data_IF_126854998829
#
_entry.id   IF_126854998829
#
_cell.length_a   1.000
_cell.length_b   1.000
_cell.length_c   1.000
_cell.angle_alpha   90.00
_cell.angle_beta   90.00
_cell.angle_gamma   90.00
#
_symmetry.space_group_name_H-M   'P 1'
#
loop_
_entity.id
_entity.type
_entity.pdbx_description
1 polymer ?
#
# COMPACT_ATOMS: atom_id res chain seq x y z
N UNK A 1 -44.16 -33.20 12.51
CA UNK A 1 -43.90 -31.57 13.33
C UNK A 1 -42.28 -31.93 13.94
N UNK A 2 -41.29 -30.92 12.50
CA UNK A 2 -39.82 -31.45 13.11
C UNK A 2 -39.72 -29.95 12.83
N UNK A 3 -38.35 -28.91 13.63
CA UNK A 3 -38.28 -27.55 13.87
C UNK A 3 -37.49 -27.54 12.66
N UNK A 4 -38.22 -26.62 12.01
CA UNK A 4 -36.91 -25.16 11.20
C UNK A 4 -35.59 -25.14 11.62
N UNK A 5 -34.80 -25.75 10.83
CA UNK A 5 -33.38 -24.71 11.13
C UNK A 5 -32.97 -24.28 10.76
N UNK A 6 -33.16 -23.12 11.41
CA UNK A 6 -32.36 -21.72 10.71
C UNK A 6 -30.86 -22.15 10.36
N UNK A 7 -30.77 -22.02 9.30
CA UNK A 7 -29.68 -22.21 8.88
C UNK A 7 -28.78 -20.77 8.73
N UNK A 8 -28.08 -20.57 9.62
CA UNK A 8 -27.43 -19.33 9.86
C UNK A 8 -26.33 -18.97 8.81
N UNK A 9 -26.50 -18.86 7.60
CA UNK A 9 -25.10 -18.78 7.00
C UNK A 9 -24.04 -17.08 7.10
N UNK A 10 -23.17 -18.02 8.20
CA UNK A 10 -22.16 -17.02 8.41
C UNK A 10 -21.43 -16.31 7.00
N UNK A 11 -21.96 -15.42 6.81
CA UNK A 11 -21.06 -14.38 5.53
C UNK A 11 -19.83 -14.27 5.71
N UNK A 12 -18.89 -15.08 5.71
CA UNK A 12 -17.54 -14.36 6.12
C UNK A 12 -16.90 -13.73 5.13
N UNK A 13 -17.29 -11.67 5.30
CA UNK A 13 -16.54 -10.66 4.07
C UNK A 13 -14.82 -11.23 4.02
N UNK A 14 -14.44 -11.38 2.46
CA UNK A 14 -13.60 -11.75 2.56
C UNK A 14 -12.66 -10.74 2.10
N UNK A 15 -12.59 -9.37 2.75
CA UNK A 15 -11.96 -8.08 2.46
C UNK A 15 -10.85 -7.60 3.28
N UNK A 16 -10.16 -8.95 2.79
CA UNK A 16 -8.51 -8.61 2.94
C UNK A 16 -6.95 -8.90 1.99
N UNK A 17 -7.74 -8.97 1.08
CA UNK A 17 -7.16 -8.96 -0.24
C UNK A 17 -6.24 -8.14 -1.07
N UNK A 18 -6.32 -7.19 -0.98
CA UNK A 18 -5.46 -5.89 -1.66
C UNK A 18 -4.23 -5.67 -0.78
N UNK A 19 -4.19 -5.61 0.65
CA UNK A 19 -3.57 -5.31 1.47
C UNK A 19 -1.95 -6.45 1.33
N UNK A 20 -2.32 -7.60 1.21
CA UNK A 20 -1.33 -8.50 1.20
C UNK A 20 -0.94 -8.65 0.31
N UNK A 21 -1.47 -8.39 -1.39
CA UNK A 21 -1.00 -8.80 -2.68
C UNK A 21 0.10 -7.16 -2.55
N UNK A 22 -0.29 -5.83 -2.62
CA UNK A 22 0.60 -4.84 -1.99
C UNK A 22 2.35 -4.87 -1.41
N UNK A 23 1.61 -5.41 0.13
CA UNK A 23 2.98 -6.07 0.77
C UNK A 23 3.91 -7.22 -0.04
N UNK A 24 3.55 -7.83 -0.34
CA UNK A 24 4.27 -9.08 -1.00
C UNK A 24 4.75 -8.27 -2.28
N UNK A 25 4.46 -7.42 -3.73
CA UNK A 25 4.50 -6.41 -4.41
C UNK A 25 5.39 -5.67 -3.81
N UNK A 26 5.27 -4.82 -2.84
CA UNK A 26 6.71 -3.57 -1.82
C UNK A 26 7.86 -5.04 -1.37
N UNK A 27 7.83 -6.07 -1.26
CA UNK A 27 9.05 -6.88 -0.84
C UNK A 27 9.40 -7.12 -2.26
N UNK A 28 8.43 -8.03 -3.43
CA UNK A 28 9.25 -8.38 -4.77
C UNK A 28 9.87 -7.13 -5.58
N UNK A 29 9.67 -5.76 -5.37
CA UNK A 29 10.16 -4.65 -6.20
C UNK A 29 11.09 -4.12 -5.17
N UNK A 30 11.30 -4.69 -3.86
CA UNK A 30 12.52 -4.24 -2.64
C UNK A 30 12.47 -2.64 -2.20
N UNK A 31 11.36 -2.37 -2.17
CA UNK A 31 10.76 -0.90 -1.21
C UNK A 31 11.21 -0.73 0.32
N UNK A 32 11.69 -2.17 0.87
CA UNK A 32 12.21 -2.56 2.22
C UNK A 32 13.80 -2.31 1.68
N UNK A 33 13.99 -2.56 0.91
CA UNK A 33 15.31 -2.13 0.83
C UNK A 33 16.01 -0.78 1.15
N UNK A 34 15.31 0.20 1.20
CA UNK A 34 15.11 1.55 1.81
C UNK A 34 14.36 1.94 3.03
N UNK A 35 13.11 1.42 2.45
CA UNK A 35 11.89 1.96 3.50
C UNK A 35 11.70 0.86 5.00
N UNK A 36 12.66 -0.37 5.04
CA UNK A 36 12.60 -1.36 6.06
C UNK A 36 12.83 -0.28 7.40
N UNK A 37 13.49 -1.66 7.89
CA UNK A 37 13.54 -1.34 10.08
C UNK A 37 15.05 -2.37 9.88
N UNK A 38 15.96 -1.12 10.38
CA UNK A 38 15.93 0.72 10.37
C UNK A 38 15.81 1.02 9.25
N UNK A 39 15.81 2.13 8.90
CA UNK A 39 15.44 2.91 6.87
C UNK A 39 16.31 3.20 6.92
N UNK A 40 17.36 3.12 5.38
CA UNK A 40 19.03 3.41 5.06
C UNK A 40 18.31 4.62 4.36
N UNK A 41 19.64 5.38 3.95
CA UNK A 41 19.70 6.10 2.96
C UNK A 41 18.25 7.69 3.15
N UNK A 42 18.89 7.86 4.29
CA UNK A 42 17.74 9.04 4.91
C UNK A 42 16.19 8.98 4.47
N UNK A 43 15.51 7.50 4.37
CA UNK A 43 13.95 7.84 3.70
C UNK A 43 13.68 7.25 5.09
N UNK A 44 11.98 7.53 5.07
CA UNK A 44 11.14 7.29 6.08
C UNK A 44 10.93 5.68 6.32
N UNK A 45 10.51 4.99 7.30
CA UNK A 45 10.78 3.66 7.16
C UNK A 45 9.05 3.74 7.02
N UNK A 46 8.18 2.18 6.33
CA UNK A 46 7.00 2.17 5.67
C UNK A 46 5.62 2.07 6.96
N UNK A 47 6.30 2.17 8.31
CA UNK A 47 5.38 2.69 9.30
C UNK A 47 5.15 4.35 8.67
N UNK A 48 6.17 4.98 9.26
CA UNK A 48 6.05 6.35 9.11
C UNK A 48 5.81 6.83 7.75
N UNK A 49 5.93 6.60 6.64
CA UNK A 49 4.98 6.66 5.58
C UNK A 49 3.41 6.38 5.56
N UNK A 50 3.15 5.18 5.93
CA UNK A 50 1.91 4.67 6.37
C UNK A 50 1.24 5.95 6.98
N UNK A 51 1.40 6.32 8.04
CA UNK A 51 1.40 7.51 9.20
C UNK A 51 1.52 8.92 8.53
N UNK A 52 2.36 9.21 7.50
CA UNK A 52 2.36 10.38 6.73
C UNK A 52 1.83 10.90 5.68
N UNK A 53 1.48 9.54 4.81
CA UNK A 53 0.53 9.68 4.06
C UNK A 53 -1.28 9.30 4.43
N UNK A 54 -1.52 9.34 5.32
CA UNK A 54 -2.83 8.89 5.67
C UNK A 54 -3.58 10.22 5.70
N UNK A 55 -3.09 11.34 5.19
CA UNK A 55 -3.80 12.57 5.16
C UNK A 55 -4.46 12.43 3.56
N UNK A 56 -4.28 11.41 3.19
CA UNK A 56 -4.63 11.21 1.73
C UNK A 56 -5.49 10.09 1.39
N UNK A 57 -5.97 9.67 2.88
CA UNK A 57 -7.63 8.80 2.94
C UNK A 57 -8.44 9.65 2.69
N UNK A 58 -9.21 8.44 1.74
CA UNK A 58 -10.87 9.25 1.00
C UNK A 58 -10.64 9.92 -0.06
N UNK A 59 -9.38 10.37 -0.63
CA UNK A 59 -9.19 11.12 -1.68
C UNK A 59 -9.10 10.10 -2.81
N UNK A 60 -9.99 9.75 -3.75
CA UNK A 60 -10.03 9.06 -4.37
C UNK A 60 -8.75 9.30 -5.95
N UNK A 61 -8.67 10.32 -6.34
CA UNK A 61 -7.64 10.79 -6.85
C UNK A 61 -6.15 10.65 -6.47
N UNK A 62 -5.65 10.65 -5.09
CA UNK A 62 -4.46 10.47 -4.13
C UNK A 62 -3.71 9.63 -5.20
N UNK A 63 -3.83 8.49 -4.83
CA UNK A 63 -3.41 7.50 -5.16
C UNK A 63 -2.69 7.18 -6.44
N UNK A 64 -3.77 7.60 -7.57
CA UNK A 64 -2.66 7.89 -9.20
C UNK A 64 -1.76 9.29 -8.88
N UNK A 65 -2.36 10.35 -8.36
CA UNK A 65 -1.25 11.82 -8.64
C UNK A 65 -0.01 11.64 -7.91
N UNK A 66 -0.25 10.22 -6.35
CA UNK A 66 1.32 9.85 -6.05
C UNK A 66 2.26 9.08 -6.49
N UNK A 67 1.36 8.32 -7.48
CA UNK A 67 2.11 7.31 -8.02
C UNK A 67 2.62 7.94 -9.47
N UNK A 68 2.15 9.10 -9.62
CA UNK A 68 2.93 9.67 -10.73
C UNK A 68 4.31 10.41 -10.50
N UNK A 69 3.99 11.01 -9.42
CA UNK A 69 5.13 11.85 -8.54
C UNK A 69 5.77 10.86 -8.30
N UNK A 70 5.85 9.49 -7.83
CA UNK A 70 6.63 8.34 -7.52
C UNK A 70 7.24 8.27 -8.21
N UNK A 71 7.21 7.93 -9.61
CA UNK A 71 7.70 7.08 -10.97
C UNK A 71 8.38 8.42 -11.52
N UNK A 72 7.79 9.62 -11.60
CA UNK A 72 8.85 10.91 -11.85
C UNK A 72 10.18 10.92 -10.86
N UNK A 73 10.35 10.40 -9.43
CA UNK A 73 11.23 10.10 -8.66
C UNK A 73 11.28 11.26 -7.97
N UNK A 74 10.10 12.16 -8.09
CA UNK A 74 10.35 13.30 -7.08
C UNK A 74 9.51 13.48 -5.37
N UNK A 75 9.08 12.22 -4.76
CA UNK A 75 8.96 12.29 -3.40
C UNK A 75 9.90 12.85 -2.43
N UNK A 76 11.37 12.12 -3.17
CA UNK A 76 12.30 11.97 -2.03
C UNK A 76 13.41 12.26 -2.87
N UNK A 77 14.06 13.98 -2.21
CA UNK A 77 15.02 14.62 -3.64
C UNK A 77 16.39 14.09 -3.52
N UNK A 78 16.86 13.00 -2.40
CA UNK A 78 17.85 12.03 -2.64
C UNK A 78 18.03 10.68 -2.86
N UNK A 79 16.46 10.14 -3.71
CA UNK A 79 15.92 8.66 -3.91
C UNK A 79 15.81 8.85 -5.34
N UNK A 80 16.27 7.93 -5.79
CA UNK A 80 16.10 8.23 -7.19
C UNK A 80 14.73 6.87 -7.49
N UNK A 81 14.48 7.67 -8.71
CA UNK A 81 12.61 7.01 -8.99
C UNK A 81 13.43 5.43 -9.19
N UNK A 82 12.28 4.86 -9.01
CA UNK A 82 11.90 3.42 -8.72
C UNK A 82 12.48 2.71 -10.43
N UNK A 83 13.06 2.35 -10.80
CA UNK A 83 13.56 2.53 -12.44
C UNK A 83 12.46 0.74 -12.76
N UNK A 84 11.49 0.15 -12.33
CA UNK A 84 10.88 -1.20 -12.21
C UNK A 84 9.71 -1.28 -12.03
N UNK A 85 8.74 0.01 -11.71
CA UNK A 85 7.67 0.12 -11.55
C UNK A 85 6.54 0.08 -12.76
N UNK A 86 5.68 -0.32 -12.87
CA UNK A 86 4.54 0.05 -14.03
C UNK A 86 3.66 0.91 -13.25
N UNK A 87 3.00 1.90 -13.83
CA UNK A 87 1.78 2.87 -13.55
C UNK A 87 1.06 2.49 -12.42
N UNK A 88 0.15 0.96 -12.62
CA UNK A 88 -0.64 0.34 -11.47
C UNK A 88 0.24 -0.19 -10.59
N UNK A 89 1.11 -0.56 -10.84
CA UNK A 89 1.67 -1.17 -9.51
C UNK A 89 2.29 0.10 -8.61
N UNK A 90 2.33 1.62 -9.02
CA UNK A 90 2.49 2.47 -8.31
C UNK A 90 1.52 2.89 -7.70
N UNK A 91 0.65 3.19 -7.99
CA UNK A 91 -1.16 3.22 -8.00
C UNK A 91 -1.01 2.34 -7.05
N UNK A 92 -1.42 0.56 -6.93
CA UNK A 92 -1.25 -0.09 -5.75
C UNK A 92 -0.35 0.10 -4.48
N UNK A 93 0.93 0.49 -4.78
CA UNK A 93 2.04 0.78 -3.37
C UNK A 93 1.18 1.91 -2.81
N UNK A 94 1.18 2.99 -3.77
CA UNK A 94 0.65 4.07 -2.84
C UNK A 94 -1.00 4.10 -2.12
N UNK A 95 -2.01 3.30 -2.65
CA UNK A 95 -3.13 3.14 -2.11
C UNK A 95 -3.08 2.67 -0.78
N UNK A 96 -1.90 1.57 -0.99
CA UNK A 96 -1.67 0.54 0.05
C UNK A 96 -0.99 1.15 1.24
N UNK A 97 -0.20 2.14 1.35
CA UNK A 97 0.25 3.40 1.97
C UNK A 97 -0.31 3.84 2.86
N UNK A 98 -1.08 4.49 1.73
CA UNK A 98 -2.14 5.46 2.59
C UNK A 98 -3.32 4.73 3.01
N UNK A 99 -3.87 3.72 3.17
CA UNK A 99 -4.62 2.90 3.66
C UNK A 99 -4.38 2.41 5.30
N UNK A 100 -2.59 2.26 5.13
CA UNK A 100 -2.11 2.02 6.26
C UNK A 100 -0.50 0.90 6.10
N UNK A 101 -0.01 0.99 5.23
CA UNK A 101 1.25 0.20 5.17
C UNK A 101 1.82 -0.70 6.18
N UNK A 102 2.06 -1.50 6.48
CA UNK A 102 2.62 -2.37 7.60
C UNK A 102 4.00 -3.39 6.87
#
# INVERSE_FOLDING_TARGET
MMPRRLTFLLLLSLAALPAQASSQLALDKGCYNCHGEPPRRNAPGMAQLATDYARYRGQADAPRRLADKLREGGLFAHIAAHERLSPEECEALMRWIIEGAK
#
